data_IF_645637285311
#
_entry.id   IF_645637285311
#
_cell.length_a   1.000
_cell.length_b   1.000
_cell.length_c   1.000
_cell.angle_alpha   90.00
_cell.angle_beta   90.00
_cell.angle_gamma   90.00
#
_symmetry.space_group_name_H-M   'P 1'
#
loop_
_entity.id
_entity.type
_entity.pdbx_description
1 polymer ?
#
# COMPACT_ATOMS: atom_id res chain seq x y z
N UNK A 1 -3.14 -2.00 -16.76
CA UNK A 1 -3.71 -1.20 -15.61
C UNK A 1 -5.44 -2.53 -15.48
N UNK A 2 -5.86 -2.61 -14.08
CA UNK A 2 -7.12 -2.71 -13.88
C UNK A 2 -8.46 -2.21 -14.48
N UNK A 3 -9.48 -3.05 -14.85
CA UNK A 3 -10.53 -2.07 -14.77
C UNK A 3 -11.36 -1.87 -14.23
N UNK A 4 -12.03 -0.46 -13.48
CA UNK A 4 -12.84 -0.52 -12.36
C UNK A 4 -14.15 -1.65 -11.80
N UNK A 5 -14.54 -2.09 -12.87
CA UNK A 5 -15.05 -3.46 -12.46
C UNK A 5 -14.41 -4.29 -11.72
N UNK A 6 -13.13 -4.70 -12.42
CA UNK A 6 -12.27 -5.86 -11.74
C UNK A 6 -11.84 -5.26 -10.59
N UNK A 7 -11.94 -4.14 -9.91
CA UNK A 7 -11.36 -3.40 -8.91
C UNK A 7 -12.49 -3.46 -7.78
N UNK A 8 -13.50 -2.83 -8.17
CA UNK A 8 -15.05 -3.20 -7.52
C UNK A 8 -15.56 -4.62 -7.29
N UNK A 9 -14.91 -5.78 -8.03
CA UNK A 9 -15.33 -6.94 -7.96
C UNK A 9 -14.86 -7.21 -6.85
N UNK A 10 -13.40 -7.08 -6.58
CA UNK A 10 -12.13 -7.70 -5.46
C UNK A 10 -12.59 -7.04 -4.23
N UNK A 11 -13.21 -5.27 -4.12
CA UNK A 11 -13.25 -5.02 -3.03
C UNK A 11 -14.57 -5.43 -2.62
N UNK A 12 -15.56 -5.67 -3.53
CA UNK A 12 -16.97 -6.63 -3.07
C UNK A 12 -16.84 -8.06 -2.43
N UNK A 13 -15.27 -8.81 -2.98
CA UNK A 13 -14.83 -9.78 -2.38
C UNK A 13 -14.26 -9.64 -0.88
N UNK A 14 -14.20 -8.75 -0.19
CA UNK A 14 -13.47 -8.24 0.68
C UNK A 14 -14.54 -7.96 1.77
N UNK A 15 -15.16 -7.05 1.51
CA UNK A 15 -16.68 -6.71 2.39
C UNK A 15 -17.46 -7.79 2.78
N UNK A 16 -17.57 -9.07 1.70
CA UNK A 16 -17.99 -10.43 2.50
C UNK A 16 -17.20 -11.16 3.13
N UNK A 17 -15.82 -10.90 3.67
CA UNK A 17 -14.88 -11.55 4.08
C UNK A 17 -15.11 -13.08 3.74
N UNK A 18 -14.84 -13.42 2.56
CA UNK A 18 -14.77 -14.57 1.68
C UNK A 18 -13.35 -15.03 1.54
N UNK A 19 -12.58 -15.58 2.06
CA UNK A 19 -11.23 -15.58 1.84
C UNK A 19 -10.72 -16.41 0.68
N UNK A 20 -11.48 -17.39 -0.17
CA UNK A 20 -11.58 -18.53 -0.88
C UNK A 20 -11.96 -17.20 -2.23
N UNK A 21 -12.74 -16.39 -1.93
CA UNK A 21 -12.90 -15.96 -3.38
C UNK A 21 -12.16 -14.26 -3.26
N UNK A 22 -12.24 -13.83 -2.38
CA UNK A 22 -10.93 -12.85 -2.33
C UNK A 22 -9.62 -13.61 -3.23
N UNK A 23 -8.95 -14.58 -2.79
CA UNK A 23 -8.30 -14.83 -3.15
C UNK A 23 -8.23 -15.36 -4.86
N UNK A 24 -9.24 -15.89 -5.01
CA UNK A 24 -9.43 -16.26 -6.44
C UNK A 24 -10.00 -14.93 -7.44
N UNK A 25 -10.55 -13.86 -6.82
CA UNK A 25 -10.83 -12.77 -7.71
C UNK A 25 -9.18 -12.18 -7.89
N UNK A 26 -8.62 -12.23 -6.93
CA UNK A 26 -7.43 -11.55 -6.60
C UNK A 26 -6.52 -11.98 -8.09
N UNK A 27 -6.34 -13.28 -8.00
CA UNK A 27 -5.69 -13.95 -8.69
C UNK A 27 -6.16 -13.86 -10.50
N UNK A 28 -7.23 -13.64 -10.12
CA UNK A 28 -7.96 -13.57 -11.57
C UNK A 28 -7.67 -12.41 -11.94
N UNK A 29 -7.66 -10.86 -11.52
CA UNK A 29 -7.89 -9.63 -11.76
C UNK A 29 -6.21 -9.82 -12.06
N UNK A 30 -5.38 -10.27 -11.47
CA UNK A 30 -3.81 -9.75 -11.66
C UNK A 30 -3.43 -11.15 -13.20
N UNK A 31 -3.84 -12.33 -13.12
CA UNK A 31 -4.02 -13.02 -14.37
C UNK A 31 -4.25 -12.03 -15.67
N UNK A 32 -5.48 -11.11 -16.04
CA UNK A 32 -6.20 -10.38 -16.38
C UNK A 32 -5.05 -9.10 -16.74
N UNK A 33 -4.28 -8.98 -16.12
CA UNK A 33 -3.52 -7.90 -16.22
C UNK A 33 -2.38 -8.10 -16.48
N UNK A 34 -1.98 -9.21 -16.32
CA UNK A 34 -0.92 -9.81 -16.57
C UNK A 34 0.26 -9.57 -15.53
N UNK A 35 -0.13 -9.61 -13.79
CA UNK A 35 0.73 -8.95 -13.01
C UNK A 35 0.65 -10.19 -12.02
N UNK A 36 1.19 -10.10 -10.69
CA UNK A 36 0.90 -11.00 -9.49
C UNK A 36 0.26 -10.65 -8.76
N UNK A 37 -0.47 -11.31 -7.81
CA UNK A 37 -1.63 -11.24 -6.76
C UNK A 37 -1.23 -10.22 -6.01
N UNK A 38 0.04 -10.07 -5.57
CA UNK A 38 0.67 -8.60 -4.57
C UNK A 38 0.65 -7.87 -5.16
N UNK A 39 1.18 -7.65 -6.42
CA UNK A 39 1.12 -6.26 -6.91
C UNK A 39 -0.13 -5.78 -7.98
N UNK A 40 -1.49 -7.01 -8.04
CA UNK A 40 -3.01 -6.46 -7.92
C UNK A 40 -2.98 -5.79 -6.64
N UNK A 41 -2.48 -6.36 -5.34
CA UNK A 41 -3.10 -5.81 -4.22
C UNK A 41 -2.35 -4.27 -4.09
N UNK A 42 -2.14 -3.59 -4.76
CA UNK A 42 -1.41 -2.43 -5.21
C UNK A 42 -2.37 -1.27 -5.77
N UNK A 43 -2.64 -2.05 -6.99
CA UNK A 43 -3.20 -1.64 -8.10
C UNK A 43 -4.85 -1.58 -8.00
N UNK A 44 -5.61 -2.72 -7.05
CA UNK A 44 -6.64 -2.54 -6.36
C UNK A 44 -7.41 -1.17 -5.78
N UNK A 45 -7.17 -0.16 -5.84
CA UNK A 45 -7.52 1.30 -5.45
C UNK A 45 -9.14 1.43 -6.55
N UNK A 46 -9.85 1.52 -5.48
CA UNK A 46 -11.22 2.22 -5.97
C UNK A 46 -11.11 3.33 -6.18
N UNK A 47 -11.72 3.29 -7.13
CA UNK A 47 -11.65 4.79 -8.40
C UNK A 47 -12.16 5.99 -7.25
N UNK A 48 -13.43 5.71 -6.63
CA UNK A 48 -14.15 6.64 -6.43
C UNK A 48 -14.02 7.32 -4.97
N UNK A 49 -13.28 6.69 -4.03
CA UNK A 49 -12.82 6.61 -2.57
C UNK A 49 -11.33 7.22 -2.36
N UNK A 50 -10.39 6.06 -3.38
CA UNK A 50 -9.01 5.88 -3.35
C UNK A 50 -8.62 5.19 -2.20
N UNK A 51 -9.59 4.11 -1.53
CA UNK A 51 -8.99 3.12 -0.64
C UNK A 51 -8.94 1.93 -1.98
N UNK A 52 -7.65 1.31 -1.00
CA UNK A 52 -7.18 0.25 -1.06
C UNK A 52 -7.91 -0.95 -0.41
N UNK A 53 -7.49 -1.68 -0.90
CA UNK A 53 -8.02 -3.36 0.01
C UNK A 53 -8.20 -3.64 1.67
N UNK A 54 -7.03 -3.06 2.12
CA UNK A 54 -7.13 -2.49 3.22
C UNK A 54 -7.94 -1.67 4.15
N UNK A 55 -7.84 -0.54 2.92
CA UNK A 55 -8.81 0.44 3.95
C UNK A 55 -10.96 -0.42 3.87
N UNK A 56 -10.72 -1.03 2.64
CA UNK A 56 -11.84 -1.58 2.49
C UNK A 56 -12.35 -2.75 4.04
N UNK A 57 -10.90 -3.49 4.14
CA UNK A 57 -11.19 -4.72 5.23
C UNK A 57 -11.14 -4.11 6.60
N UNK A 58 -10.57 -2.64 6.58
CA UNK A 58 -10.71 -1.89 7.84
C UNK A 58 -11.75 -1.41 7.84
N UNK A 59 -12.84 -0.67 7.27
CA UNK A 59 -14.15 -0.15 7.38
C UNK A 59 -14.99 -1.13 7.37
N UNK A 60 -15.19 -2.25 6.91
CA UNK A 60 -16.22 -3.18 7.08
C UNK A 60 -15.53 -4.43 8.36
N UNK A 61 -14.44 -4.29 8.80
CA UNK A 61 -14.03 -4.87 10.19
C UNK A 61 -13.70 -6.65 9.72
N UNK A 62 -13.01 -6.29 8.66
CA UNK A 62 -12.93 -7.95 7.99
C UNK A 62 -11.66 -8.47 8.57
N UNK A 63 -11.51 -8.65 9.63
CA UNK A 63 -10.06 -9.28 10.39
C UNK A 63 -9.53 -10.63 9.22
N UNK A 64 -10.35 -11.53 9.11
CA UNK A 64 -10.40 -12.80 8.01
C UNK A 64 -9.80 -12.32 6.94
N UNK A 65 -10.71 -11.10 5.82
CA UNK A 65 -10.14 -10.49 5.09
C UNK A 65 -8.38 -9.81 4.81
N UNK A 66 -8.10 -8.91 5.88
CA UNK A 66 -7.06 -8.75 6.20
C UNK A 66 -5.84 -9.70 6.01
N UNK A 67 -6.58 -10.83 6.65
CA UNK A 67 -5.00 -11.97 7.08
C UNK A 67 -5.10 -12.96 5.51
N UNK A 68 -6.05 -12.98 4.92
CA UNK A 68 -5.89 -13.58 3.56
C UNK A 68 -5.17 -12.40 2.86
N UNK A 69 -5.46 -11.30 2.73
CA UNK A 69 -4.75 -9.96 2.02
C UNK A 69 -3.42 -10.07 2.27
N UNK A 70 -2.78 -10.24 3.81
CA UNK A 70 -1.58 -10.21 4.09
C UNK A 70 -0.57 -11.49 3.31
N UNK A 71 -1.16 -12.80 3.35
CA UNK A 71 -0.53 -13.92 2.55
C UNK A 71 -0.11 -14.01 0.79
N UNK A 72 -0.82 -12.59 0.65
CA UNK A 72 -0.56 -12.33 -1.01
C UNK A 72 1.08 -11.25 -0.87
N UNK A 73 1.70 -11.05 0.34
CA UNK A 73 3.21 -11.09 0.17
C UNK A 73 3.91 -11.93 1.01
N UNK A 74 4.79 -12.15 0.09
CA UNK A 74 5.83 -13.25 0.54
C UNK A 74 6.19 -13.06 2.07
N UNK A 75 6.81 -14.26 2.86
CA UNK A 75 7.01 -13.87 4.13
C UNK A 75 8.33 -13.54 4.78
N UNK A 76 8.90 -13.86 3.20
CA UNK A 76 10.76 -13.65 3.44
C UNK A 76 11.02 -12.68 1.49
N UNK A 77 10.38 -11.68 0.92
CA UNK A 77 11.03 -11.36 0.24
C UNK A 77 11.03 -9.72 0.04
N UNK A 78 12.06 -9.31 -0.55
CA UNK A 78 12.57 -7.80 -0.90
C UNK A 78 11.24 -7.62 -1.11
N UNK A 79 10.35 -7.63 -0.92
CA UNK A 79 9.40 -6.15 -1.12
C UNK A 79 9.06 -5.44 -0.18
N UNK A 80 9.59 -5.16 0.84
CA UNK A 80 9.59 -4.19 2.04
C UNK A 80 9.08 -2.86 1.85
N UNK A 81 9.29 -2.59 0.23
CA UNK A 81 9.26 -1.10 -0.06
C UNK A 81 7.36 -1.49 -0.66
N UNK A 82 6.58 -2.48 -1.36
CA UNK A 82 5.76 -2.41 -2.00
C UNK A 82 4.60 -2.73 -0.83
N UNK A 83 5.09 -3.22 0.68
CA UNK A 83 3.75 -3.41 1.81
C UNK A 83 4.17 -2.09 2.47
N UNK A 84 5.17 -1.23 2.70
CA UNK A 84 5.06 0.24 3.03
C UNK A 84 4.41 1.00 2.41
N UNK A 85 4.49 1.11 1.09
CA UNK A 85 3.97 1.67 0.50
C UNK A 85 2.65 1.86 0.21
N UNK A 86 1.86 0.15 -0.01
CA UNK A 86 0.30 -0.23 0.80
C UNK A 86 -0.30 0.22 2.09
N UNK A 87 0.40 0.27 3.10
CA UNK A 87 0.15 0.85 4.11
C UNK A 87 0.53 1.81 4.66
N UNK A 88 1.17 2.61 4.02
CA UNK A 88 1.34 4.36 4.32
C UNK A 88 0.16 5.35 2.89
N UNK A 89 -0.22 3.91 1.82
CA UNK A 89 -1.49 4.57 1.04
C UNK A 89 -2.66 5.60 1.74
N UNK A 90 -2.44 6.79 0.85
CA UNK A 90 -3.73 7.11 1.29
C UNK A 90 -4.66 7.74 0.69
N UNK A 91 -6.18 7.40 1.00
CA UNK A 91 -7.30 7.62 0.27
C UNK A 91 -7.57 8.82 -0.60
N UNK A 92 -8.63 9.23 -0.91
CA UNK A 92 -8.96 10.60 -1.23
C UNK A 92 -8.95 11.61 0.15
N UNK A 93 -9.43 11.36 0.87
CA UNK A 93 -9.49 11.89 2.42
C UNK A 93 -8.09 11.89 3.07
N UNK A 94 -7.13 11.44 2.26
CA UNK A 94 -5.51 11.63 3.12
C UNK A 94 -5.49 10.45 4.26
N UNK A 95 -6.60 9.76 4.25
CA UNK A 95 -6.53 8.73 5.54
C UNK A 95 -5.94 7.73 5.08
N UNK A 96 -5.11 6.78 5.77
CA UNK A 96 -4.24 5.86 5.55
C UNK A 96 -5.57 4.63 6.02
N UNK A 97 -4.94 3.26 6.17
CA UNK A 97 -5.39 2.02 6.97
C UNK A 97 -5.89 2.77 8.35
N UNK A 98 -5.33 2.72 9.19
CA UNK A 98 -4.85 3.19 10.21
C UNK A 98 -5.85 4.28 10.90
N UNK A 99 -6.30 4.93 10.15
CA UNK A 99 -7.29 5.94 10.38
C UNK A 99 -8.54 5.54 10.49
N UNK A 100 -8.81 4.52 9.03
CA UNK A 100 -10.40 3.92 8.93
C UNK A 100 -10.56 2.97 10.08
N UNK A 101 -9.53 2.32 10.57
CA UNK A 101 -9.62 1.19 11.69
C UNK A 101 -9.61 2.22 13.22
N UNK A 102 -9.31 3.37 13.21
CA UNK A 102 -9.37 4.22 14.42
C UNK A 102 -10.88 4.94 14.08
N UNK A 103 -12.01 4.86 13.29
CA UNK A 103 -12.83 5.43 13.35
C UNK A 103 -14.01 4.87 12.93
N UNK A 104 -13.80 3.29 13.56
CA UNK A 104 -14.47 1.86 13.78
C UNK A 104 -14.60 1.89 14.78
N UNK A 105 -14.04 2.90 15.96
CA UNK A 105 -13.48 2.13 17.35
C UNK A 105 -13.39 1.22 17.75
N UNK A 106 -12.99 0.08 16.89
CA UNK A 106 -12.61 -1.60 17.06
C UNK A 106 -10.98 -2.15 17.33
N UNK A 107 -11.35 -1.81 18.57
CA UNK A 107 -9.30 -2.08 19.05
C UNK A 107 -8.53 -2.99 18.61
N UNK A 108 -9.48 -4.26 17.99
CA UNK A 108 -8.78 -5.21 17.10
C UNK A 108 -8.42 -4.75 15.70
N UNK A 109 -9.25 -3.99 15.19
CA UNK A 109 -9.00 -2.87 13.87
C UNK A 109 -7.48 -2.51 13.80
N UNK A 110 -7.67 -1.76 14.63
CA UNK A 110 -6.50 -0.75 15.39
C UNK A 110 -5.15 -1.56 15.33
N UNK A 111 -5.09 -2.47 16.41
CA UNK A 111 -4.54 -3.78 16.50
C UNK A 111 -3.32 -4.11 15.61
N UNK A 112 -4.60 -4.66 14.61
CA UNK A 112 -4.27 -5.29 13.26
C UNK A 112 -3.47 -4.43 12.18
N UNK A 113 -4.09 -3.14 12.30
CA UNK A 113 -3.63 -2.52 11.47
C UNK A 113 -1.59 -1.96 11.91
N UNK A 114 -1.57 -1.65 12.81
CA UNK A 114 -0.40 -1.35 13.09
C UNK A 114 0.29 -2.62 13.62
N UNK A 115 0.62 -3.69 13.46
CA UNK A 115 0.86 -4.93 13.45
C UNK A 115 1.02 -5.37 12.04
N UNK A 116 0.09 -5.23 11.16
CA UNK A 116 0.31 -5.00 9.74
C UNK A 116 1.55 -4.15 9.07
N UNK A 117 1.09 -2.96 9.61
CA UNK A 117 2.61 -2.04 9.41
C UNK A 117 3.69 -2.43 9.89
N UNK A 118 4.32 -3.20 11.04
CA UNK A 118 4.94 -3.92 11.70
C UNK A 118 5.78 -5.32 11.32
N UNK A 119 4.94 -5.72 10.41
CA UNK A 119 5.03 -7.09 10.33
C UNK A 119 4.56 -7.86 11.03
N UNK A 120 4.08 -7.93 12.30
CA UNK A 120 3.97 -8.61 13.23
C UNK A 120 2.86 -9.73 12.89
N UNK A 121 2.63 -10.41 13.52
CA UNK A 121 1.63 -11.60 13.47
C UNK A 121 0.40 -11.43 13.81
N UNK A 122 -1.04 -11.38 13.04
CA UNK A 122 -2.31 -10.81 13.52
C UNK A 122 -3.17 -11.71 14.50
N UNK A 123 -3.69 -11.30 15.42
CA UNK A 123 -4.32 -11.73 16.46
C UNK A 123 -4.81 -13.52 16.32
N UNK A 124 -5.33 -13.72 15.08
CA UNK A 124 -5.93 -15.17 15.13
C UNK A 124 -5.16 -16.13 14.26
N UNK A 125 -3.72 -15.73 14.36
CA UNK A 125 -2.85 -16.51 14.02
C UNK A 125 -2.08 -17.42 14.35
N UNK A 126 -1.83 -18.78 14.24
CA UNK A 126 -1.47 -20.07 15.35
C UNK A 126 -0.44 -19.41 16.42
N UNK A 127 0.38 -18.76 15.87
CA UNK A 127 1.73 -18.44 16.48
C UNK A 127 1.88 -16.95 16.79
N UNK A 128 0.55 -16.67 17.75
CA UNK A 128 0.05 -15.74 18.46
C UNK A 128 0.92 -15.99 20.07
N UNK A 129 2.08 -15.65 20.18
CA UNK A 129 2.40 -15.48 21.53
C UNK A 129 2.24 -13.51 21.63
N UNK A 130 1.53 -13.10 22.07
CA UNK A 130 1.41 -11.66 22.67
C UNK A 130 2.60 -11.28 23.45
N UNK A 131 3.75 -11.28 22.26
CA UNK A 131 4.88 -10.43 22.67
C UNK A 131 4.51 -8.97 22.34
N UNK A 132 3.44 -8.48 23.31
CA UNK A 132 3.05 -6.84 23.05
C UNK A 132 4.66 -6.14 22.63
N UNK A 133 4.42 -5.13 21.72
CA UNK A 133 5.87 -4.28 21.40
C UNK A 133 6.53 -3.96 22.91
N UNK A 134 5.62 -4.36 24.17
CA UNK A 134 5.89 -3.72 25.30
C UNK A 134 7.74 -4.79 25.82
N UNK A 135 8.09 -5.38 25.00
CA UNK A 135 9.01 -6.32 25.27
C UNK A 135 10.68 -5.98 24.50
N UNK A 136 10.25 -4.98 23.59
CA UNK A 136 12.04 -4.84 22.63
C UNK A 136 12.42 -3.28 23.48
N UNK A 137 13.07 -3.44 24.76
CA UNK A 137 13.70 -2.27 25.28
C UNK A 137 15.54 -2.89 24.48
N UNK A 138 15.64 -2.51 23.39
CA UNK A 138 17.21 -2.42 23.04
C UNK A 138 17.25 -0.95 22.30
N UNK A 139 17.99 -0.10 23.41
CA UNK A 139 18.20 1.47 22.55
C UNK A 139 17.48 2.36 22.41
N UNK A 140 17.51 3.68 22.64
CA UNK A 140 17.11 5.38 22.05
C UNK A 140 17.46 4.99 20.48
N UNK A 141 18.68 5.00 19.95
CA UNK A 141 19.46 4.99 19.03
C UNK A 141 18.64 4.14 17.57
N UNK A 142 17.49 3.51 17.78
CA UNK A 142 16.81 2.13 17.32
C UNK A 142 16.64 3.11 15.78
N UNK A 143 17.17 3.19 14.44
CA UNK A 143 16.36 3.74 13.55
C UNK A 143 14.77 2.82 13.32
N UNK A 144 15.02 1.81 13.05
CA UNK A 144 13.95 0.70 13.59
C UNK A 144 12.68 1.14 13.83
N UNK A 145 12.67 2.06 14.60
CA UNK A 145 11.26 2.77 15.81
C UNK A 145 10.77 3.89 14.92
N UNK A 146 11.93 4.42 13.87
CA UNK A 146 11.02 5.90 13.14
C UNK A 146 10.05 4.97 12.29
N UNK A 147 9.94 3.97 11.53
CA UNK A 147 9.12 3.67 10.51
C UNK A 147 7.27 3.58 11.22
N UNK A 148 7.05 3.02 12.52
CA UNK A 148 6.21 2.91 13.31
C UNK A 148 5.44 4.07 13.44
N UNK A 149 6.56 4.87 14.38
CA UNK A 149 6.21 6.01 14.92
C UNK A 149 5.52 7.15 14.06
N UNK A 150 6.58 7.39 12.79
CA UNK A 150 5.62 7.76 11.71
C UNK A 150 4.20 7.51 11.15
N UNK A 151 4.10 6.32 10.52
CA UNK A 151 3.08 5.82 10.89
C UNK A 151 1.76 6.22 11.58
N UNK A 152 1.97 6.11 12.96
CA UNK A 152 1.12 6.40 14.00
C UNK A 152 0.52 7.81 14.11
N UNK A 153 1.55 8.71 13.80
CA UNK A 153 1.52 10.55 13.51
C UNK A 153 1.15 10.69 11.89
N UNK A 154 1.23 9.92 10.91
CA UNK A 154 0.49 10.09 9.90
C UNK A 154 -0.67 10.80 9.99
N UNK A 155 -0.75 11.87 9.18
CA UNK A 155 -2.07 12.99 9.11
C UNK A 155 -2.78 12.74 8.01
N UNK A 156 -4.44 12.67 8.05
CA UNK A 156 -5.06 13.14 6.94
C UNK A 156 -5.52 14.60 6.51
N UNK A 157 -6.19 14.62 5.53
CA UNK A 157 -6.79 15.91 4.78
C UNK A 157 -7.14 16.75 6.13
N UNK A 158 -7.85 16.31 6.96
CA UNK A 158 -8.04 17.26 8.21
C UNK A 158 -7.31 17.55 9.17
N UNK A 159 -5.65 17.23 8.81
CA UNK A 159 -4.47 17.64 10.01
C UNK A 159 -4.74 16.97 11.04
N UNK A 160 -5.83 15.37 11.03
CA UNK A 160 -5.81 14.36 12.20
C UNK A 160 -5.11 13.52 12.51
N UNK A 161 -4.33 12.91 13.06
CA UNK A 161 -3.47 11.51 13.17
C UNK A 161 -4.76 10.73 13.57
N UNK A 162 -4.43 9.70 13.65
CA UNK A 162 -5.61 8.23 14.32
C UNK A 162 -6.08 8.13 15.55
N UNK A 163 -5.43 8.58 16.27
CA UNK A 163 -5.59 9.35 17.81
C UNK A 163 -6.71 10.35 17.92
N UNK A 164 -6.58 11.29 16.68
CA UNK A 164 -7.51 12.70 16.75
C UNK A 164 -8.71 12.29 15.84
N UNK A 165 -8.82 11.26 15.22
CA UNK A 165 -9.71 10.46 14.07
C UNK A 165 -10.30 9.66 14.96
N UNK A 166 -10.32 8.96 15.88
CA UNK A 166 -10.65 8.04 16.98
C UNK A 166 -11.38 9.00 17.99
N UNK A 167 -10.95 9.74 19.03
CA UNK A 167 -11.33 11.29 19.37
C UNK A 167 -12.50 11.73 18.62
N UNK A 168 -12.10 12.20 17.45
CA UNK A 168 -13.25 13.13 17.00
C UNK A 168 -14.94 12.20 17.20
N UNK A 169 -14.63 10.49 16.92
CA UNK A 169 -15.43 9.50 16.68
C UNK A 169 -16.39 9.08 17.82
N UNK A 170 -15.42 9.63 19.34
CA UNK A 170 -16.00 9.17 20.29
C UNK A 170 -15.35 8.50 21.25
N UNK A 171 -14.45 7.33 20.19
CA UNK A 171 -13.86 6.49 20.62
C UNK A 171 -12.53 6.32 21.49
N UNK A 172 -12.55 7.12 22.67
CA UNK A 172 -11.63 7.53 23.64
C UNK A 172 -10.70 6.37 24.18
N UNK A 173 -11.27 5.21 24.55
CA UNK A 173 -10.32 3.98 24.90
C UNK A 173 -9.36 3.79 23.11
N UNK A 174 -10.03 3.68 22.31
CA UNK A 174 -8.75 3.67 21.10
C UNK A 174 -7.65 4.69 21.18
N UNK A 175 -8.23 6.02 20.97
CA UNK A 175 -7.34 7.07 20.62
C UNK A 175 -6.05 6.97 22.07
N UNK A 176 -6.56 7.06 23.32
CA UNK A 176 -5.39 6.76 24.51
C UNK A 176 -5.08 5.00 24.06
N UNK A 177 -4.93 4.18 23.61
CA UNK A 177 -3.98 3.03 23.16
C UNK A 177 -3.63 3.27 21.91
N UNK A 178 -3.77 4.07 21.03
CA UNK A 178 -2.99 4.75 20.10
C UNK A 178 -1.70 5.74 20.74
N UNK A 179 -2.25 6.58 21.98
CA UNK A 179 -1.23 7.55 21.93
C UNK A 179 -0.31 7.08 23.37
N UNK A 180 -0.90 5.74 24.08
CA UNK A 180 0.25 5.27 24.83
C UNK A 180 1.22 3.94 23.63
N UNK A 181 1.12 3.71 22.42
CA UNK A 181 1.92 3.34 21.78
C UNK A 181 2.88 4.43 20.88
N UNK A 182 2.46 5.78 20.92
CA UNK A 182 3.22 7.00 20.30
C UNK A 182 4.37 7.21 21.98
N UNK A 183 3.60 7.47 22.97
CA UNK A 183 4.78 7.77 24.34
C UNK A 183 5.72 6.71 24.46
N UNK A 184 5.03 5.09 24.08
CA UNK A 184 6.05 4.46 23.86
C UNK A 184 7.23 4.24 23.10
N UNK A 185 7.11 4.82 21.89
CA UNK A 185 8.59 4.95 20.60
C UNK A 185 9.09 6.32 20.75
N UNK A 186 8.46 7.05 21.52
CA UNK A 186 8.98 8.61 21.84
C UNK A 186 8.71 9.07 23.58
N UNK A 187 9.34 8.42 24.23
CA UNK A 187 9.10 9.02 25.62
C UNK A 187 9.22 10.35 26.26
N UNK A 188 9.85 11.22 25.49
CA UNK A 188 10.40 12.48 25.44
C UNK A 188 9.14 13.37 24.78
N UNK A 189 8.66 12.78 23.41
CA UNK A 189 7.57 13.99 22.78
C UNK A 189 8.42 14.27 21.99
N UNK A 190 10.14 14.70 21.89
CA UNK A 190 10.81 15.38 21.01
C UNK A 190 10.98 15.11 19.61
N UNK A 191 10.06 14.15 19.04
CA UNK A 191 9.81 13.96 17.68
C UNK A 191 8.65 14.05 17.32
N UNK A 192 7.33 14.32 18.13
CA UNK A 192 6.55 14.94 17.62
C UNK A 192 6.56 16.20 16.82
N UNK A 193 7.58 17.24 16.97
CA UNK A 193 8.08 18.32 16.74
C UNK A 193 8.00 18.11 14.99
N UNK A 194 6.95 19.67 14.01
CA UNK A 194 7.13 19.51 12.59
C UNK A 194 8.42 19.46 12.21
N UNK A 195 9.59 19.54 12.97
CA UNK A 195 11.12 19.55 11.97
C UNK A 195 11.67 18.25 12.32
N UNK A 196 11.77 17.85 13.82
CA UNK A 196 11.87 16.46 13.84
C UNK A 196 11.36 15.26 12.94
N UNK A 197 9.75 15.45 12.49
CA UNK A 197 8.74 14.65 11.24
C UNK A 197 9.50 15.02 10.33
N UNK A 198 10.04 16.16 10.12
CA UNK A 198 10.48 16.37 8.41
C UNK A 198 12.45 15.78 8.54
N UNK A 199 12.49 16.12 9.60
CA UNK A 199 13.90 14.92 9.86
C UNK A 199 13.82 13.50 9.21
N UNK A 200 13.03 13.05 9.96
CA UNK A 200 12.46 11.32 10.05
C UNK A 200 12.00 11.20 8.62
N UNK A 201 11.03 11.80 7.82
CA UNK A 201 10.73 11.73 6.78
C UNK A 201 11.81 11.51 5.86
N UNK A 202 12.76 12.80 6.06
CA UNK A 202 14.20 12.80 5.06
C UNK A 202 15.23 11.51 5.19
N UNK A 203 14.72 10.95 6.41
CA UNK A 203 15.95 9.90 6.88
C UNK A 203 14.98 8.70 6.23
N UNK A 204 13.88 8.56 5.89
CA UNK A 204 13.26 7.53 5.77
C UNK A 204 13.20 7.33 3.94
N UNK A 205 13.36 8.62 3.56
CA UNK A 205 13.35 8.36 2.13
C UNK A 205 14.79 7.84 1.46
N UNK A 206 15.61 8.42 2.20
CA UNK A 206 16.88 8.14 2.05
C UNK A 206 17.22 6.81 2.31
N UNK A 207 17.05 6.30 3.44
CA UNK A 207 17.34 5.05 3.38
C UNK A 207 16.64 3.80 2.96
N UNK A 208 15.87 3.96 2.42
CA UNK A 208 14.79 3.42 1.16
C UNK A 208 14.87 3.78 -0.16
N UNK A 209 16.14 5.22 -0.53
CA UNK A 209 16.00 5.38 -2.02
C UNK A 209 16.72 4.42 -2.63
N UNK A 210 18.15 3.94 -1.80
CA UNK A 210 18.36 2.31 -2.34
C UNK A 210 17.88 1.23 -2.36
N UNK A 211 16.77 1.26 -1.67
CA UNK A 211 15.82 0.13 -2.36
C UNK A 211 15.18 0.52 -3.71
N UNK A 212 14.39 1.85 -4.02
CA UNK A 212 13.72 2.36 -4.93
C UNK A 212 14.75 2.52 -6.24
N UNK A 213 15.94 2.34 -6.09
CA UNK A 213 16.83 2.14 -7.63
C UNK A 213 16.55 0.77 -7.98
N UNK A 214 16.43 0.18 -7.26
CA UNK A 214 16.04 -1.48 -8.19
C UNK A 214 14.79 -1.40 -9.03
N UNK A 215 13.78 -0.97 -9.00
CA UNK A 215 12.58 -0.75 -9.32
C UNK A 215 12.72 0.55 -10.52
N UNK A 216 13.62 0.79 -11.30
CA UNK A 216 13.40 1.71 -12.31
C UNK A 216 13.46 0.50 -13.07
N UNK A 217 12.20 0.07 -13.92
CA UNK A 217 12.32 -0.37 -15.01
C UNK A 217 12.63 0.85 -16.58
N UNK A 218 13.99 0.15 -17.09
CA UNK A 218 14.52 0.39 -17.79
C UNK A 218 13.06 1.09 -19.02
N UNK A 219 13.26 2.38 -19.33
CA UNK A 219 12.17 3.08 -20.02
C UNK A 219 13.07 2.26 -21.37
N UNK A 220 12.89 1.29 -21.70
CA UNK A 220 13.63 0.84 -23.35
C UNK A 220 12.78 2.00 -24.31
N UNK A 221 14.19 2.90 -25.05
CA UNK A 221 13.45 3.63 -25.69
C UNK A 221 12.81 3.07 -26.93
N UNK A 222 11.36 2.92 -27.20
CA UNK A 222 11.27 2.42 -28.52
C UNK A 222 11.82 3.23 -29.87
N UNK A 223 12.59 2.30 -30.22
CA UNK A 223 13.51 2.60 -31.30
C UNK A 223 12.02 3.03 -32.74
N UNK A 224 11.62 4.41 -32.34
CA UNK A 224 10.61 4.35 -33.50
C UNK A 224 11.40 4.30 -35.08
N UNK A 225 11.97 3.30 -35.20
CA UNK A 225 12.56 3.62 -36.96
C UNK A 225 12.34 2.41 -37.77
N UNK A 226 10.27 2.51 -38.07
CA UNK A 226 9.80 2.07 -38.81
C UNK A 226 9.42 3.14 -40.04
N UNK A 227 10.71 3.39 -40.86
CA UNK A 227 10.45 4.15 -42.07
C UNK A 227 10.25 2.88 -42.82
N UNK A 228 8.28 3.45 -43.41
CA UNK A 228 8.05 2.61 -44.39
C UNK A 228 8.44 3.25 -45.57
N UNK A 229 9.45 2.96 -46.51
CA UNK A 229 9.44 2.77 -47.67
C UNK A 229 8.57 2.33 -48.97
N UNK A 230 7.55 2.56 -49.01
CA UNK A 230 6.45 2.15 -50.01
C UNK A 230 6.80 2.01 -51.09
N UNK A 231 6.65 1.54 -51.83
CA UNK A 231 7.00 0.89 -53.42
C UNK A 231 6.74 1.99 -54.16
N UNK A 232 6.92 2.73 -54.64
CA UNK A 232 6.36 3.32 -56.35
C UNK A 232 6.09 2.37 -57.30
N UNK A 233 5.51 1.39 -57.88
CA UNK A 233 6.05 0.93 -59.33
C UNK A 233 5.48 1.58 -60.14
N UNK A 234 6.20 2.60 -60.78
CA UNK A 234 5.83 3.39 -62.36
C UNK A 234 6.15 2.82 -63.55
N UNK A 235 5.30 1.90 -64.20
CA UNK A 235 4.80 1.11 -65.71
C UNK A 235 4.77 2.31 -66.52
N UNK A 236 5.70 2.69 -67.59
CA UNK A 236 6.06 3.18 -68.97
C UNK A 236 6.59 2.43 -69.65
N UNK A 237 5.70 1.00 -70.35
CA UNK A 237 5.99 1.20 -71.62
C UNK A 237 6.35 2.34 -72.48
N UNK A 238 7.03 2.17 -73.62
CA UNK A 238 6.96 3.04 -74.78
C UNK A 238 8.10 2.34 -75.57
N UNK A 239 6.99 1.23 -76.47
CA UNK A 239 7.47 0.81 -78.39
C UNK A 239 7.64 2.27 -78.59
N UNK A 240 8.74 2.80 -79.45
CA UNK A 240 8.46 2.94 -80.91
C UNK A 240 9.91 2.67 -82.00
N UNK A 241 10.13 2.28 -82.41
CA UNK A 241 11.04 1.51 -83.66
C UNK A 241 10.99 2.87 -84.64
N UNK A 242 12.22 3.22 -85.17
CA UNK A 242 12.25 3.66 -86.58
C UNK A 242 13.27 3.49 -87.25
N UNK A 243 12.97 2.98 -88.40
CA UNK A 243 14.03 2.73 -89.94
C UNK A 243 14.58 4.13 -90.29
N UNK A 244 15.72 4.37 -90.48
CA UNK A 244 16.10 4.56 -92.08
C UNK A 244 17.75 4.68 -91.67
#
# INVERSE_FOLDING_TARGET
MPSADCIANVHEAVRKDEPDRIRGKLAMAAHRCGSSPGTMLLLAIDPASGDSLFHTAMRVERLEALATLRKEFAPNGSFEIPIRLLMKHKNHQGETMLHVAAQTGNQDMVTAAYRLFCRDWLPHERRFTPTPAEEINQGFEDESRLPPLMFLLEQNAASQDAAGVARANGHENVARWIERLITQLDPHGDRNDPKERERMQEFIRQHYQHEYTEIQVEDDEVDDDYSDDEEDADDKHNHDGKND
#
